data_IF_003236187426
#
_entry.id   IF_003236187426
#
_cell.length_a   1.000
_cell.length_b   1.000
_cell.length_c   1.000
_cell.angle_alpha   90.00
_cell.angle_beta   90.00
_cell.angle_gamma   90.00
#
_symmetry.space_group_name_H-M   'P 1'
#
loop_
_entity.id
_entity.type
_entity.pdbx_description
1 polymer ?
#
# COMPACT_ATOMS: atom_id res chain seq x y z
N UNK A 1 -1.30 -16.53 6.03
CA UNK A 1 -1.92 -15.64 7.01
C UNK A 1 -3.56 -15.05 6.65
N UNK A 2 -4.40 -15.47 7.57
CA UNK A 2 -5.93 -15.25 7.22
C UNK A 2 -6.29 -13.93 6.56
N UNK A 3 -6.93 -13.69 6.06
CA UNK A 3 -6.97 -12.12 5.62
C UNK A 3 -7.61 -11.28 6.62
N UNK A 4 -8.82 -11.92 7.59
CA UNK A 4 -9.55 -11.04 8.82
C UNK A 4 -8.40 -11.13 10.13
N UNK A 5 -7.09 -11.94 10.13
CA UNK A 5 -5.70 -11.89 10.94
C UNK A 5 -4.84 -10.47 10.21
N UNK A 6 -4.67 -10.32 8.86
CA UNK A 6 -4.33 -9.26 8.58
C UNK A 6 -4.90 -7.70 8.61
N UNK A 7 -6.16 -7.64 8.50
CA UNK A 7 -6.61 -6.50 8.65
C UNK A 7 -6.29 -6.13 10.34
N UNK A 8 -6.53 -7.14 10.93
CA UNK A 8 -6.55 -6.98 12.29
C UNK A 8 -4.90 -6.23 12.55
N UNK A 9 -3.88 -6.78 12.24
CA UNK A 9 -2.75 -5.96 12.19
C UNK A 9 -2.57 -4.77 11.48
N UNK A 10 -3.03 -4.53 10.44
CA UNK A 10 -3.30 -3.13 9.85
C UNK A 10 -4.19 -2.60 10.85
N UNK A 11 -4.91 -2.61 11.11
CA UNK A 11 -5.82 -1.90 12.23
C UNK A 11 -5.42 -1.30 13.54
N UNK A 12 -4.13 -1.94 14.08
CA UNK A 12 -3.86 -1.88 15.26
C UNK A 12 -2.79 -0.77 14.65
N UNK A 13 -1.89 -0.89 13.27
CA UNK A 13 -0.98 0.11 12.98
C UNK A 13 -1.55 1.39 12.58
N UNK A 14 -2.96 1.03 12.18
CA UNK A 14 -3.56 2.45 11.99
C UNK A 14 -3.75 3.34 13.15
N UNK A 15 -3.98 2.58 13.69
CA UNK A 15 -4.66 3.24 15.47
C UNK A 15 -2.94 4.12 16.12
N UNK A 16 -1.84 3.56 15.51
CA UNK A 16 -1.03 4.70 15.94
C UNK A 16 -0.32 5.60 15.21
N UNK A 17 -0.59 5.92 13.61
CA UNK A 17 -0.73 6.32 12.42
C UNK A 17 -1.66 8.07 12.72
N UNK A 18 -0.98 8.73 12.63
CA UNK A 18 -1.39 10.08 12.48
C UNK A 18 -2.55 10.46 10.99
N UNK A 19 -2.04 9.76 9.96
CA UNK A 19 -2.41 9.89 8.22
C UNK A 19 -4.08 8.81 8.82
N UNK A 20 -3.82 7.71 9.33
CA UNK A 20 -4.71 7.21 9.32
C UNK A 20 -5.55 6.36 10.63
N UNK A 21 -5.23 7.19 11.86
CA UNK A 21 -5.90 6.62 12.60
C UNK A 21 -7.44 7.35 12.95
N UNK A 22 -7.71 8.48 12.50
CA UNK A 22 -9.15 8.20 11.74
C UNK A 22 -10.11 8.12 10.17
N UNK A 23 -9.46 7.10 10.42
CA UNK A 23 -10.03 6.36 9.05
C UNK A 23 -11.14 5.58 9.73
N UNK A 24 -12.58 5.50 8.66
CA UNK A 24 -13.80 5.06 9.06
C UNK A 24 -13.39 3.72 8.69
N UNK A 25 -14.61 2.78 9.22
CA UNK A 25 -14.59 1.07 8.73
C UNK A 25 -14.77 1.57 6.90
N UNK A 26 -15.74 2.44 6.45
CA UNK A 26 -15.84 2.13 5.21
C UNK A 26 -14.37 2.69 4.58
N UNK A 27 -13.38 3.36 5.21
CA UNK A 27 -12.18 3.96 4.39
C UNK A 27 -11.56 2.37 4.51
N UNK A 28 -11.31 1.48 5.35
CA UNK A 28 -10.76 0.22 5.28
C UNK A 28 -11.27 -0.75 4.50
N UNK A 29 -12.79 -1.47 4.61
CA UNK A 29 -13.26 -1.52 4.03
C UNK A 29 -13.22 -1.62 1.87
N UNK A 30 -12.60 0.23 1.91
CA UNK A 30 -12.17 0.36 0.46
C UNK A 30 -10.78 0.97 0.11
N UNK A 31 -10.22 0.62 0.87
CA UNK A 31 -8.27 1.00 0.87
C UNK A 31 -7.35 -0.44 1.20
N UNK A 32 -7.99 -1.03 2.21
CA UNK A 32 -7.14 -1.85 2.94
C UNK A 32 -7.69 -3.25 2.58
N UNK A 33 -9.48 -3.74 2.22
CA UNK A 33 -9.60 -5.01 2.37
C UNK A 33 -9.44 -5.70 1.01
N UNK A 34 -9.53 -4.18 -0.45
CA UNK A 34 -9.30 -5.11 -1.20
C UNK A 34 -7.89 -5.73 -1.59
N UNK A 35 -6.73 -4.75 -1.32
CA UNK A 35 -5.37 -5.36 -1.32
C UNK A 35 -5.22 -6.52 -0.58
N UNK A 36 -5.33 -6.44 0.80
CA UNK A 36 -5.49 -7.44 1.46
C UNK A 36 -5.97 -9.40 0.75
N UNK A 37 -6.89 -8.94 0.17
CA UNK A 37 -7.95 -10.22 -1.03
C UNK A 37 -6.69 -10.57 -1.50
N UNK A 38 -6.40 -9.94 -2.40
CA UNK A 38 -5.54 -9.70 -3.93
C UNK A 38 -4.17 -10.15 -3.66
N UNK A 39 -3.69 -10.30 -2.34
CA UNK A 39 -2.49 -10.14 -1.41
C UNK A 39 -1.14 -9.45 -2.25
N UNK A 40 -1.80 -8.23 -2.24
CA UNK A 40 -0.97 -6.78 -2.93
C UNK A 40 -0.92 -6.40 -1.53
N UNK A 41 -0.18 -7.02 -0.58
CA UNK A 41 0.11 -5.90 0.50
C UNK A 41 1.45 -7.05 1.27
N UNK A 42 2.36 -6.02 2.35
CA UNK A 42 3.39 -6.92 2.99
C UNK A 42 3.23 -6.42 4.42
N UNK A 43 3.50 -7.17 5.28
CA UNK A 43 3.10 -6.72 6.89
C UNK A 43 5.03 -7.13 7.38
N UNK A 44 5.43 -6.01 7.93
CA UNK A 44 6.45 -6.43 8.78
C UNK A 44 6.16 -6.62 10.06
N UNK A 45 6.59 -7.66 11.13
CA UNK A 45 6.17 -7.96 12.37
C UNK A 45 7.69 -8.71 12.80
N UNK A 46 8.05 -8.07 14.03
CA UNK A 46 8.98 -8.25 15.31
C UNK A 46 8.16 -9.13 16.57
N UNK A 47 8.78 -10.12 16.47
CA UNK A 47 8.46 -11.04 17.47
C UNK A 47 7.09 -11.09 17.46
N UNK A 48 6.24 -11.47 16.83
CA UNK A 48 4.60 -11.77 16.29
C UNK A 48 4.13 -10.18 16.22
N UNK A 49 4.82 -9.09 16.62
CA UNK A 49 3.92 -7.80 16.62
C UNK A 49 4.02 -7.38 15.14
N UNK A 50 2.94 -6.72 14.76
CA UNK A 50 3.09 -5.66 13.12
C UNK A 50 3.64 -4.49 13.95
N UNK A 51 5.01 -4.50 12.69
CA UNK A 51 5.57 -3.13 12.53
C UNK A 51 5.65 -1.97 11.34
N UNK A 52 4.90 -2.67 10.59
CA UNK A 52 4.70 -2.14 9.17
C UNK A 52 4.05 -2.76 7.91
N UNK A 53 3.76 -1.39 6.90
CA UNK A 53 2.88 -2.38 6.18
C UNK A 53 2.48 -1.75 4.97
N UNK A 54 2.67 -2.02 4.28
CA UNK A 54 2.58 -1.24 2.52
C UNK A 54 1.06 -2.38 1.93
N UNK A 55 0.64 -1.29 1.02
CA UNK A 55 -0.16 -2.12 0.06
C UNK A 55 0.44 -1.50 -1.57
N UNK A 56 -0.54 -1.97 -2.59
CA UNK A 56 -0.05 -1.88 -4.26
C UNK A 56 -0.94 -2.12 -5.17
N UNK A 57 -1.14 -1.41 -5.93
CA UNK A 57 -2.18 -1.60 -6.87
C UNK A 57 -1.43 -1.76 -8.48
N UNK A 58 -2.43 -2.50 -9.39
CA UNK A 58 -2.24 -2.19 -10.60
C UNK A 58 -2.94 -1.39 -11.55
N UNK A 59 -3.27 -0.35 -11.49
CA UNK A 59 -3.51 0.11 -12.13
C UNK A 59 -3.43 0.71 -13.82
N UNK A 60 -4.84 0.40 -14.61
CA UNK A 60 -5.05 1.23 -15.83
C UNK A 60 -4.56 2.68 -15.57
N UNK A 61 -4.19 3.21 -16.97
CA UNK A 61 -4.66 4.50 -17.12
C UNK A 61 -5.59 5.38 -16.69
N UNK A 62 -6.87 4.74 -16.70
CA UNK A 62 -8.20 5.46 -16.68
C UNK A 62 -8.17 5.77 -14.91
N UNK A 63 -7.59 4.40 -14.31
CA UNK A 63 -7.90 4.22 -12.63
C UNK A 63 -6.40 5.54 -12.47
N UNK A 64 -5.31 4.93 -13.16
CA UNK A 64 -4.22 6.25 -13.09
C UNK A 64 -4.46 7.53 -12.49
N UNK A 65 -5.52 7.81 -13.86
CA UNK A 65 -5.33 9.50 -13.91
C UNK A 65 -6.19 10.26 -12.93
N UNK A 66 -7.21 9.32 -13.07
CA UNK A 66 -8.23 9.65 -11.87
C UNK A 66 -7.32 9.51 -10.26
N UNK A 67 -6.85 8.51 -9.74
CA UNK A 67 -6.52 8.32 -8.95
C UNK A 67 -5.02 9.66 -8.47
N UNK A 68 -4.46 9.92 -9.33
CA UNK A 68 -3.51 10.94 -9.35
C UNK A 68 -4.26 12.73 -9.29
N UNK A 69 -5.07 12.46 -10.06
CA UNK A 69 -5.45 14.23 -9.89
C UNK A 69 -6.65 14.09 -8.69
N UNK A 70 -6.66 12.94 -7.89
CA UNK A 70 -7.86 13.36 -7.01
C UNK A 70 -9.48 13.47 -7.23
N UNK A 71 -9.72 13.20 -8.55
CA UNK A 71 -10.88 12.95 -8.97
C UNK A 71 -11.85 12.08 -9.10
N UNK A 72 -11.26 10.78 -8.97
CA UNK A 72 -11.53 9.39 -8.22
C UNK A 72 -10.73 8.83 -7.81
N UNK A 73 -12.10 8.04 -6.41
CA UNK A 73 -11.39 7.21 -5.63
C UNK A 73 -11.04 5.48 -6.40
N UNK A 74 -10.15 4.67 -5.75
CA UNK A 74 -10.59 3.66 -6.44
C UNK A 74 -11.24 2.94 -6.25
N UNK A 75 -11.40 1.92 -7.15
CA UNK A 75 -12.51 1.56 -6.91
C UNK A 75 -12.12 -0.03 -6.83
N UNK A 76 -12.99 -1.78 -6.51
CA UNK A 76 -12.55 -2.51 -6.19
C UNK A 76 -11.83 -3.38 -7.36
N UNK A 77 -12.06 -2.92 -8.69
CA UNK A 77 -11.97 -3.25 -9.72
C UNK A 77 -10.39 -2.55 -10.44
N UNK A 78 -10.51 -1.33 -9.61
CA UNK A 78 -8.97 -0.91 -9.99
C UNK A 78 -7.51 -1.60 -9.55
N UNK A 79 -7.88 -2.43 -8.54
CA UNK A 79 -6.48 -2.71 -7.77
C UNK A 79 -5.57 -3.40 -9.10
N UNK A 80 -6.07 -4.50 -9.98
CA UNK A 80 -5.62 -4.98 -11.16
C UNK A 80 -5.92 -5.08 -12.19
N UNK A 81 -6.26 -3.31 -12.62
CA UNK A 81 -6.89 -3.31 -14.08
C UNK A 81 -5.93 -3.10 -14.62
N UNK A 82 -4.64 -2.94 -14.16
CA UNK A 82 -3.79 -2.80 -15.47
C UNK A 82 -2.23 -2.70 -15.12
N UNK A 83 -1.09 -2.06 -15.67
CA UNK A 83 0.23 -2.60 -15.80
C UNK A 83 1.00 -1.71 -14.92
N UNK A 84 0.17 -0.80 -14.41
CA UNK A 84 0.66 0.63 -14.10
C UNK A 84 0.85 0.61 -11.94
N UNK A 85 2.03 0.32 -11.68
CA UNK A 85 1.98 -0.06 -10.53
C UNK A 85 2.55 1.13 -9.30
N UNK A 86 1.76 1.04 -8.22
CA UNK A 86 1.47 2.59 -7.34
C UNK A 86 1.42 1.73 -6.19
N UNK A 87 2.59 2.54 -5.12
CA UNK A 87 2.28 2.00 -3.72
C UNK A 87 1.05 3.29 -2.98
N UNK A 88 0.00 1.94 -2.66
CA UNK A 88 -0.82 3.32 -2.15
C UNK A 88 -1.30 3.35 -0.35
N UNK A 89 -0.65 2.32 0.26
CA UNK A 89 -0.42 3.03 1.48
C UNK A 89 0.94 2.64 2.25
N UNK A 90 1.09 3.23 3.12
CA UNK A 90 2.75 3.11 3.64
C UNK A 90 2.28 3.23 5.03
N UNK A 91 2.68 2.36 6.34
CA UNK A 91 2.06 2.75 7.83
C UNK A 91 3.78 1.82 8.57
N UNK A 92 4.61 2.76 8.70
CA UNK A 92 5.51 2.21 9.74
C UNK A 92 5.69 3.47 10.28
N UNK A 93 4.73 3.29 12.02
CA UNK A 93 4.84 4.50 13.51
C UNK A 93 6.23 4.39 14.09
N UNK A 94 6.97 3.13 14.34
CA UNK A 94 7.95 3.21 15.26
C UNK A 94 9.13 3.26 14.28
N UNK A 95 9.02 3.47 12.70
CA UNK A 95 10.52 3.88 12.42
C UNK A 95 10.97 2.87 11.30
N UNK A 96 12.09 2.48 11.45
CA UNK A 96 12.67 1.34 10.25
C UNK A 96 11.74 1.24 8.99
N UNK A 97 11.82 2.87 8.68
CA UNK A 97 11.34 3.36 6.86
C UNK A 97 12.16 2.49 6.03
N UNK A 98 13.75 3.02 6.35
CA UNK A 98 14.70 2.88 5.44
C UNK A 98 14.94 1.04 4.84
N UNK A 99 14.85 0.67 5.63
CA UNK A 99 14.85 -0.93 5.87
C UNK A 99 13.34 -1.94 5.00
N UNK A 100 12.63 -1.04 5.52
CA UNK A 100 11.30 -1.64 5.11
C UNK A 100 11.33 -1.20 3.63
N UNK A 101 11.42 0.12 2.94
CA UNK A 101 11.48 0.50 1.84
C UNK A 101 12.65 -0.35 0.73
N UNK A 102 13.75 -0.67 1.39
CA UNK A 102 14.46 -1.91 0.76
C UNK A 102 14.14 -2.98 0.30
N UNK A 103 13.71 -3.89 1.47
CA UNK A 103 12.78 -4.96 1.60
C UNK A 103 11.76 -5.15 0.72
N UNK A 104 10.93 -3.86 0.89
CA UNK A 104 9.38 -3.78 -0.10
C UNK A 104 9.78 -3.62 -1.54
N UNK A 105 10.76 -2.96 -2.50
CA UNK A 105 11.08 -2.89 -3.21
C UNK A 105 11.89 -4.21 -4.10
N UNK A 106 12.67 -5.21 -2.46
CA UNK A 106 13.59 -6.41 -3.34
C UNK A 106 11.63 -7.23 -3.25
N UNK A 107 10.69 -7.55 -2.41
CA UNK A 107 9.70 -7.84 -2.74
C UNK A 107 8.76 -8.05 -4.35
N UNK A 108 8.96 -6.54 -4.49
CA UNK A 108 8.24 -5.86 -5.69
C UNK A 108 9.37 -7.03 -6.85
N UNK A 109 10.44 -6.91 -6.70
CA UNK A 109 10.92 -7.21 -8.04
C UNK A 109 11.00 -8.50 -8.06
N UNK A 110 10.97 -9.26 -7.06
CA UNK A 110 10.98 -10.44 -7.17
C UNK A 110 9.19 -10.75 -7.61
N UNK A 111 8.61 -9.88 -7.88
CA UNK A 111 6.96 -10.02 -8.20
C UNK A 111 6.86 -9.47 -9.93
N UNK A 112 7.71 -8.55 -10.11
CA UNK A 112 7.39 -7.91 -11.26
C UNK A 112 8.37 -7.84 -11.99
N UNK A 113 9.70 -8.26 -11.23
CA UNK A 113 11.18 -8.09 -12.54
C UNK A 113 11.85 -6.75 -12.25
N UNK A 114 12.72 -7.21 -12.62
CA UNK A 114 13.89 -5.49 -12.61
C UNK A 114 13.33 -4.05 -13.40
N UNK A 115 13.52 -3.40 -13.61
CA UNK A 115 13.36 -2.49 -13.95
C UNK A 115 11.62 -1.82 -14.50
N UNK A 116 10.91 -1.87 -13.22
CA UNK A 116 9.48 -1.68 -13.39
C UNK A 116 9.62 -0.19 -12.59
N UNK A 117 8.91 0.66 -12.93
CA UNK A 117 8.51 1.84 -11.88
C UNK A 117 7.34 2.18 -11.37
N UNK A 118 7.60 2.29 -10.12
CA UNK A 118 6.84 1.95 -9.27
C UNK A 118 6.86 4.18 -8.95
N UNK A 119 4.74 3.56 -8.70
CA UNK A 119 4.52 5.77 -8.30
C UNK A 119 4.16 5.67 -7.05
N UNK A 120 4.33 6.94 -5.81
CA UNK A 120 3.54 6.89 -4.72
C UNK A 120 3.02 7.92 -4.63
N UNK A 121 1.73 8.45 -4.25
CA UNK A 121 1.26 9.40 -3.78
C UNK A 121 1.48 10.03 -2.04
N UNK A 122 2.27 11.45 -2.08
CA UNK A 122 2.55 11.24 -0.25
C UNK A 122 1.76 12.64 -0.47
N UNK A 123 1.01 12.19 0.19
CA UNK A 123 0.28 13.58 1.33
C UNK A 123 1.05 14.89 1.54
N UNK A 124 2.23 14.12 2.19
CA UNK A 124 3.36 15.13 2.83
C UNK A 124 4.48 16.02 1.99
N UNK A 125 4.53 15.45 1.00
CA UNK A 125 5.79 15.66 -0.06
C UNK A 125 4.95 15.83 -1.22
N UNK A 126 3.74 15.63 -1.55
CA UNK A 126 3.63 15.84 -2.87
C UNK A 126 3.47 14.23 -3.30
N UNK A 127 3.44 14.20 -4.49
CA UNK A 127 3.54 13.45 -5.83
C UNK A 127 5.00 12.72 -5.90
N UNK A 128 5.11 11.46 -5.79
CA UNK A 128 6.56 10.96 -6.13
C UNK A 128 6.87 9.79 -7.20
N UNK A 129 8.03 9.12 -7.42
CA UNK A 129 8.79 8.30 -7.97
C UNK A 129 8.81 7.32 -7.16
N UNK A 130 9.06 5.81 -7.72
CA UNK A 130 10.13 5.09 -6.69
C UNK A 130 10.41 4.06 -8.21
N UNK A 131 11.61 3.45 -8.10
CA UNK A 131 11.82 2.56 -8.80
C UNK A 131 12.18 1.11 -7.99
N UNK A 132 11.19 0.18 -8.85
CA UNK A 132 11.70 -1.40 -7.95
C UNK A 132 12.55 -1.57 -9.15
N UNK A 133 13.88 -1.82 -8.94
CA UNK A 133 15.00 -2.38 -9.23
C UNK A 133 16.27 -2.79 -8.66
#
# INVERSE_FOLDING_TARGET
MKNTEAVGKVTFLMGQSEAHCNWTVDDIHRLILPPVALQQFRIWEVESHPVGFVTWAMLNKEAEQGYWDGTRQLQPDDWQAGENLWLIDFIAPYGGVRQMVKEGRDHLRSIFGQGVLGRANRISRGKGWFAVT
#
